data_IF_096163072577
#
_entry.id   IF_096163072577
#
_cell.length_a   1.000
_cell.length_b   1.000
_cell.length_c   1.000
_cell.angle_alpha   90.00
_cell.angle_beta   90.00
_cell.angle_gamma   90.00
#
_symmetry.space_group_name_H-M   'P 1'
#
loop_
_entity.id
_entity.type
_entity.pdbx_description
1 polymer ?
#
# COMPACT_ATOMS: atom_id res chain seq x y z
N UNK A 1 -5.57 3.43 -16.46
CA UNK A 1 -4.12 3.72 -16.33
C UNK A 1 -4.14 3.10 -14.99
N UNK A 2 -3.17 1.97 -14.40
CA UNK A 2 -2.99 2.10 -13.12
C UNK A 2 -1.51 2.56 -13.07
N UNK A 3 -1.30 2.74 -11.83
CA UNK A 3 -0.17 3.29 -11.28
C UNK A 3 0.25 2.32 -10.34
N UNK A 4 1.71 1.81 -10.65
CA UNK A 4 2.48 1.10 -9.56
C UNK A 4 3.39 2.53 -8.76
N UNK A 5 3.41 2.35 -7.09
CA UNK A 5 4.06 2.85 -6.84
C UNK A 5 4.22 2.67 -5.45
N UNK A 6 6.06 2.94 -4.94
CA UNK A 6 6.31 2.45 -3.68
C UNK A 6 5.71 3.58 -2.56
N UNK A 7 5.72 3.03 -1.55
CA UNK A 7 4.71 3.44 0.14
C UNK A 7 4.99 2.75 1.39
N UNK A 8 5.47 3.41 2.17
CA UNK A 8 5.37 2.96 3.49
C UNK A 8 4.39 2.83 4.44
N UNK A 9 4.51 2.12 4.89
CA UNK A 9 3.21 1.75 5.84
C UNK A 9 3.09 1.97 7.05
N UNK A 10 2.12 3.20 7.53
CA UNK A 10 2.01 4.37 8.09
C UNK A 10 1.28 3.31 9.27
N UNK A 11 0.02 2.62 9.38
CA UNK A 11 -1.04 2.08 10.35
C UNK A 11 -1.33 0.38 9.31
N UNK A 12 -2.03 -0.46 10.11
CA UNK A 12 -2.44 -1.48 10.09
C UNK A 12 -3.87 -2.38 10.60
N UNK A 13 -4.48 -2.60 9.73
CA UNK A 13 -5.83 -2.84 9.97
C UNK A 13 -6.50 -3.81 9.75
N UNK A 14 -6.62 -5.27 10.22
CA UNK A 14 -6.61 -6.42 9.31
C UNK A 14 -6.47 -6.56 8.09
N UNK A 15 -6.75 -6.51 7.10
CA UNK A 15 -6.31 -6.49 6.02
C UNK A 15 -6.09 -5.00 4.97
N UNK A 16 -6.66 -4.33 5.62
CA UNK A 16 -6.47 -3.09 4.87
C UNK A 16 -5.20 -1.95 5.97
N UNK A 17 -4.39 -1.05 4.94
CA UNK A 17 -3.22 -0.41 5.59
C UNK A 17 -3.15 1.17 5.10
N UNK A 18 -2.90 2.32 5.66
CA UNK A 18 -2.66 3.41 5.35
C UNK A 18 -1.32 3.36 5.00
N UNK A 19 -1.03 3.85 3.61
CA UNK A 19 0.61 3.98 3.28
C UNK A 19 1.01 5.48 2.65
N UNK A 20 1.99 5.97 2.65
CA UNK A 20 2.41 7.26 2.75
C UNK A 20 3.67 7.02 1.00
N UNK A 21 3.31 7.41 0.26
CA UNK A 21 4.35 7.52 -1.14
C UNK A 21 5.41 8.22 -0.74
N UNK A 22 6.54 7.73 -1.53
CA UNK A 22 7.56 9.01 -1.27
C UNK A 22 7.23 10.25 -2.37
N UNK A 23 6.15 10.16 -2.85
CA UNK A 23 6.01 11.85 -3.44
C UNK A 23 4.96 12.45 -2.48
N UNK A 24 4.97 12.05 -1.26
CA UNK A 24 4.53 13.03 -0.18
C UNK A 24 2.49 12.36 -0.28
N UNK A 25 2.13 11.53 -1.24
CA UNK A 25 0.35 11.33 -1.06
C UNK A 25 0.34 9.92 -0.26
N UNK A 26 -0.73 10.41 1.07
CA UNK A 26 -1.33 9.29 1.98
C UNK A 26 -2.41 8.82 0.57
N UNK A 27 -1.86 7.32 0.75
CA UNK A 27 -3.26 6.59 -0.19
C UNK A 27 -4.19 5.96 1.79
N UNK A 28 -5.03 5.75 2.18
CA UNK A 28 -6.23 5.86 3.12
C UNK A 28 -6.41 4.03 2.59
N UNK A 29 -6.83 3.33 3.39
CA UNK A 29 -7.13 1.79 3.09
C UNK A 29 -6.92 1.09 1.99
N UNK A 30 -5.31 0.67 2.06
CA UNK A 30 -5.25 -0.32 0.65
C UNK A 30 -4.76 -1.10 1.24
N UNK A 31 -5.77 -2.43 0.46
CA UNK A 31 -6.02 -3.65 0.27
C UNK A 31 -4.73 -4.77 0.38
N UNK A 32 -4.46 -5.31 1.13
CA UNK A 32 -3.26 -6.62 1.23
C UNK A 32 -3.81 -7.24 0.23
N UNK A 33 -3.34 -7.70 -0.47
CA UNK A 33 -3.82 -9.00 -1.70
C UNK A 33 -2.98 -9.95 -0.86
N UNK A 34 -3.87 -11.15 -1.16
CA UNK A 34 -4.14 -12.78 -0.33
C UNK A 34 -2.54 -13.06 -0.07
N UNK A 35 -2.39 -13.50 0.99
CA UNK A 35 -1.08 -14.19 1.11
C UNK A 35 0.32 -13.11 1.46
N UNK A 36 -0.02 -11.61 1.77
CA UNK A 36 0.76 -11.30 2.10
C UNK A 36 0.73 -10.53 3.86
N UNK A 37 1.77 -10.53 4.30
CA UNK A 37 2.29 -9.91 5.58
C UNK A 37 2.36 -8.80 5.90
N UNK A 38 1.92 -7.62 6.09
CA UNK A 38 2.89 -6.21 6.01
C UNK A 38 2.69 -5.94 7.58
N UNK A 39 3.34 -5.18 7.93
CA UNK A 39 4.28 -4.44 9.35
C UNK A 39 3.90 -3.23 8.95
N UNK A 40 3.62 -2.18 10.08
CA UNK A 40 4.02 -0.51 10.20
C UNK A 40 5.52 -0.62 10.00
N UNK A 41 5.80 0.50 9.11
CA UNK A 41 7.08 0.38 8.79
C UNK A 41 7.91 0.18 7.26
N UNK A 42 7.36 -1.03 7.05
CA UNK A 42 7.46 -1.47 5.77
C UNK A 42 7.82 -1.01 4.48
N UNK A 43 8.10 -0.95 3.87
CA UNK A 43 8.26 -0.14 2.12
C UNK A 43 7.46 -1.43 1.54
N UNK A 44 6.68 -1.27 0.56
CA UNK A 44 5.37 -1.64 -0.09
C UNK A 44 5.35 -1.42 -1.69
N UNK A 45 4.99 -2.05 -2.07
CA UNK A 45 4.70 -2.03 -3.64
C UNK A 45 3.14 -1.84 -3.58
N UNK A 46 2.47 -0.60 -4.14
CA UNK A 46 0.95 -0.62 -3.98
C UNK A 46 0.79 -0.38 -5.67
N UNK A 47 -0.06 -0.74 -5.94
CA UNK A 47 -1.19 -0.46 -7.59
C UNK A 47 -2.08 0.94 -6.48
N UNK A 48 -2.18 1.73 -7.80
CA UNK A 48 -3.47 2.60 -7.69
C UNK A 48 -3.95 2.31 -8.98
N UNK A 49 -5.38 1.91 -9.10
CA UNK A 49 -6.29 2.05 -10.14
C UNK A 49 -6.33 3.43 -10.72
N UNK A 50 -7.24 3.27 -11.60
CA UNK A 50 -8.19 4.73 -12.16
C UNK A 50 -9.51 5.10 -11.12
N UNK A 51 -9.50 4.28 -10.07
CA UNK A 51 -11.01 4.80 -9.19
C UNK A 51 -10.04 5.18 -8.15
N UNK A 52 -8.90 5.18 -7.75
CA UNK A 52 -8.46 5.72 -6.75
C UNK A 52 -8.14 4.51 -5.50
N UNK A 53 -8.55 3.11 -6.03
CA UNK A 53 -8.23 2.39 -4.97
C UNK A 53 -6.86 1.73 -4.73
N UNK A 54 -6.72 1.47 -3.87
CA UNK A 54 -4.95 0.96 -3.33
C UNK A 54 -4.95 -0.58 -3.15
N UNK A 55 -3.84 -1.11 -3.77
CA UNK A 55 -4.07 -2.53 -3.23
C UNK A 55 -2.06 -2.67 -2.99
N UNK A 56 -2.09 -3.38 -1.56
CA UNK A 56 -0.74 -3.35 -1.34
C UNK A 56 -0.53 -5.01 -2.22
N UNK A 57 0.43 -5.26 -2.79
CA UNK A 57 1.13 -6.15 -4.06
C UNK A 57 2.29 -6.94 -3.36
N UNK A 58 3.28 -6.28 -2.52
CA UNK A 58 4.42 -6.57 -2.00
C UNK A 58 5.00 -6.15 -1.54
N UNK A 59 5.74 -6.41 -0.14
CA UNK A 59 6.75 -6.06 0.64
C UNK A 59 7.96 -5.90 0.23
N UNK A 60 9.13 -5.01 0.49
CA UNK A 60 10.00 -4.55 -0.51
C UNK A 60 10.89 -4.87 1.22
N UNK A 61 11.90 -6.09 0.96
CA UNK A 61 12.97 -5.63 2.13
C UNK A 61 14.13 -5.83 1.49
#
# INVERSE_FOLDING_TARGET
>A
MNLIVKATVLTTNGDYCNVFTEDGLNLDSCQKTKDITVFKGDNVLVIVDKFNNCFIIGVLR
#
